data_IF_890561115494
#
_entry.id   IF_890561115494
#
_cell.length_a   1.000
_cell.length_b   1.000
_cell.length_c   1.000
_cell.angle_alpha   90.00
_cell.angle_beta   90.00
_cell.angle_gamma   90.00
#
_symmetry.space_group_name_H-M   'P 1'
#
loop_
_entity.id
_entity.type
_entity.pdbx_description
1 polymer ?
#
# COMPACT_ATOMS: atom_id res chain seq x y z
N UNK A 1 6.83 37.91 -17.50
CA UNK A 1 7.56 36.32 -18.43
C UNK A 1 6.58 35.60 -17.62
N UNK A 2 5.67 34.50 -18.52
CA UNK A 2 5.53 33.52 -18.06
C UNK A 2 6.30 32.42 -18.15
N UNK A 3 6.58 31.22 -16.71
CA UNK A 3 7.68 30.37 -16.28
C UNK A 3 6.91 29.24 -17.75
N UNK A 4 8.28 28.64 -18.39
CA UNK A 4 7.51 27.81 -19.58
C UNK A 4 6.59 26.79 -18.28
N UNK A 5 5.65 26.41 -19.15
CA UNK A 5 5.05 24.56 -18.89
C UNK A 5 6.06 23.80 -18.28
N UNK A 6 6.12 23.34 -16.68
CA UNK A 6 6.83 22.28 -15.97
C UNK A 6 6.30 20.93 -16.57
N UNK A 7 7.17 20.64 -17.61
CA UNK A 7 6.99 19.00 -18.32
C UNK A 7 6.74 18.39 -17.25
N UNK A 8 5.72 17.78 -16.89
CA UNK A 8 5.11 16.87 -16.35
C UNK A 8 6.17 15.61 -16.53
N UNK A 9 6.99 14.74 -15.77
CA UNK A 9 7.65 13.81 -15.67
C UNK A 9 6.92 12.46 -16.23
N UNK A 10 7.26 11.86 -17.20
CA UNK A 10 6.92 10.65 -17.90
C UNK A 10 7.23 9.75 -16.94
N UNK A 11 6.13 8.97 -16.62
CA UNK A 11 5.73 8.12 -15.76
C UNK A 11 5.66 6.87 -16.58
N UNK A 12 7.15 5.55 -15.81
CA UNK A 12 7.13 4.74 -16.88
C UNK A 12 6.52 3.09 -15.59
N UNK A 13 5.34 2.70 -15.94
CA UNK A 13 5.12 1.64 -14.76
C UNK A 13 5.21 0.15 -15.20
N UNK A 14 5.77 -0.93 -14.44
CA UNK A 14 5.33 -2.20 -14.38
C UNK A 14 5.18 -2.48 -13.31
N UNK A 15 4.53 -4.14 -13.31
CA UNK A 15 3.58 -3.96 -12.03
C UNK A 15 3.57 -6.01 -12.81
N UNK A 16 3.73 -6.57 -11.67
CA UNK A 16 4.19 -8.07 -11.53
C UNK A 16 3.58 -8.57 -10.44
N UNK A 17 3.22 -10.01 -10.35
CA UNK A 17 2.75 -11.16 -9.38
C UNK A 17 2.73 -12.38 -9.38
N UNK A 18 4.03 -13.29 -8.90
CA UNK A 18 3.65 -14.84 -9.14
C UNK A 18 3.25 -15.55 -7.95
N UNK A 19 2.51 -16.64 -8.11
CA UNK A 19 2.24 -17.37 -7.12
C UNK A 19 3.29 -18.19 -6.27
N UNK A 20 4.40 -17.87 -6.82
CA UNK A 20 5.86 -19.01 -6.69
C UNK A 20 5.36 -20.30 -6.68
N UNK A 21 6.09 -21.48 -6.14
CA UNK A 21 6.20 -22.57 -6.09
C UNK A 21 6.01 -23.29 -5.14
N UNK A 22 5.39 -22.51 -4.68
CA UNK A 22 5.06 -23.77 -3.63
C UNK A 22 3.73 -23.66 -2.55
N UNK A 23 2.78 -22.33 -3.11
CA UNK A 23 1.05 -21.87 -2.55
C UNK A 23 0.69 -22.48 -3.92
N UNK A 24 -0.80 -22.71 -3.60
CA UNK A 24 -1.62 -23.40 -4.74
C UNK A 24 -2.57 -22.10 -5.32
N UNK A 25 -2.01 -20.70 -4.49
CA UNK A 25 -3.20 -19.35 -4.61
C UNK A 25 -2.33 -18.48 -4.51
N UNK A 26 -2.64 -17.83 -5.50
CA UNK A 26 -1.64 -16.05 -5.21
C UNK A 26 -2.55 -15.20 -4.63
N UNK A 27 -1.84 -14.42 -3.35
CA UNK A 27 -2.97 -14.18 -2.57
C UNK A 27 -2.42 -12.93 -2.64
N UNK A 28 -1.54 -11.97 -3.42
CA UNK A 28 -0.91 -10.89 -3.77
C UNK A 28 -2.13 -10.33 -4.52
N UNK A 29 -2.51 -8.70 -4.23
CA UNK A 29 -3.23 -7.99 -5.19
C UNK A 29 -2.08 -6.79 -5.60
N UNK A 30 -2.23 -6.06 -6.52
CA UNK A 30 -1.87 -4.90 -7.15
C UNK A 30 -2.80 -3.83 -8.20
N UNK A 31 -2.62 -2.82 -7.55
CA UNK A 31 -3.70 -1.59 -8.82
C UNK A 31 -2.96 -0.81 -8.87
N UNK A 32 -3.25 -0.15 -9.95
CA UNK A 32 -2.51 0.97 -10.28
C UNK A 32 -3.79 1.96 -11.03
N UNK A 33 -3.69 3.51 -10.19
CA UNK A 33 -4.59 4.32 -10.71
C UNK A 33 -4.00 5.70 -11.47
N UNK A 34 -4.23 5.82 -12.79
CA UNK A 34 -4.32 7.54 -13.24
C UNK A 34 -5.58 8.20 -13.82
N UNK A 35 -5.88 9.04 -13.04
CA UNK A 35 -7.13 10.27 -13.10
C UNK A 35 -7.19 10.41 -14.25
N UNK A 36 -8.04 10.01 -15.47
CA UNK A 36 -8.03 10.68 -16.94
C UNK A 36 -8.39 12.23 -17.01
N UNK A 37 -8.96 13.10 -16.00
CA UNK A 37 -9.15 14.54 -16.11
C UNK A 37 -7.52 14.70 -15.31
N UNK A 38 -6.70 16.03 -16.25
CA UNK A 38 -5.45 16.39 -15.80
C UNK A 38 -5.41 17.10 -14.76
N UNK A 39 -6.57 17.63 -14.38
CA UNK A 39 -7.03 18.53 -13.05
C UNK A 39 -6.78 17.75 -11.97
N UNK A 40 -7.54 16.75 -11.94
CA UNK A 40 -7.42 16.04 -10.86
C UNK A 40 -6.25 15.37 -10.84
N UNK A 41 -5.88 14.90 -12.05
CA UNK A 41 -3.70 14.28 -12.11
C UNK A 41 -3.18 15.37 -11.07
N UNK A 42 -2.89 16.68 -11.66
CA UNK A 42 -2.23 17.62 -11.05
C UNK A 42 -2.06 17.98 -9.39
N UNK A 43 -3.65 17.92 -9.27
CA UNK A 43 -3.79 17.96 -7.93
C UNK A 43 -3.55 16.94 -6.53
N UNK A 44 -4.15 15.62 -7.29
CA UNK A 44 -4.14 14.70 -6.75
C UNK A 44 -3.14 13.27 -6.76
N UNK A 45 -2.29 13.52 -7.75
CA UNK A 45 -1.33 12.43 -8.39
C UNK A 45 -1.97 11.44 -8.85
N UNK A 46 -1.32 10.21 -9.56
CA UNK A 46 -1.64 8.97 -9.74
C UNK A 46 -1.08 7.92 -8.45
N UNK A 47 -1.79 7.07 -7.74
CA UNK A 47 -1.61 5.98 -6.78
C UNK A 47 -1.68 4.22 -7.44
N UNK A 48 -0.59 4.00 -6.65
CA UNK A 48 0.06 2.33 -6.52
C UNK A 48 -0.48 1.78 -5.49
N UNK A 49 -0.61 0.88 -5.43
CA UNK A 49 -1.44 0.18 -4.11
C UNK A 49 -0.58 -1.27 -4.60
N UNK A 50 -0.03 -2.57 -3.52
CA UNK A 50 0.52 -3.38 -3.28
C UNK A 50 -0.17 -3.77 -1.77
N UNK A 51 -0.71 -5.02 -1.92
CA UNK A 51 -1.12 -6.03 -0.91
C UNK A 51 -0.99 -7.24 -0.99
N UNK A 52 -0.07 -8.07 0.08
CA UNK A 52 0.30 -9.02 0.26
C UNK A 52 -0.70 -9.75 1.33
N UNK A 53 -1.76 -10.63 0.95
CA UNK A 53 -2.23 -11.15 1.87
C UNK A 53 -2.10 -12.80 2.43
N UNK A 54 -2.57 -12.22 3.67
CA UNK A 54 -1.21 -13.25 4.87
C UNK A 54 -1.76 -14.91 4.73
N UNK A 55 -0.61 -15.35 3.99
CA UNK A 55 -0.68 -16.70 4.16
C UNK A 55 -1.02 -17.55 4.94
N UNK A 56 -2.03 -18.95 5.09
CA UNK A 56 -2.29 -19.45 6.33
C UNK A 56 -3.82 -19.18 6.90
N UNK A 57 -4.23 -17.35 6.53
CA UNK A 57 -5.42 -17.59 7.09
C UNK A 57 -6.91 -17.81 6.09
N UNK A 58 -7.81 -18.28 6.17
CA UNK A 58 -8.94 -17.50 5.40
C UNK A 58 -9.14 -16.60 4.65
N UNK A 59 -9.50 -16.38 3.37
CA UNK A 59 -9.14 -14.74 2.96
C UNK A 59 -8.36 -14.01 2.76
N UNK A 60 -7.66 -14.68 2.71
CA UNK A 60 -6.16 -13.92 2.44
C UNK A 60 -6.12 -12.82 1.33
N UNK A 61 -6.63 -13.79 0.29
CA UNK A 61 -6.62 -13.62 -1.00
C UNK A 61 -7.86 -12.37 -1.12
N UNK A 62 -8.94 -12.19 -0.59
CA UNK A 62 -10.04 -11.11 -0.55
C UNK A 62 -9.70 -10.19 0.01
N UNK A 63 -8.97 -10.36 1.33
CA UNK A 63 -8.48 -9.05 1.80
C UNK A 63 -7.59 -8.80 1.51
N UNK A 64 -6.36 -8.95 0.35
CA UNK A 64 -5.24 -7.83 -1.00
C UNK A 64 -6.54 -7.51 -1.30
N UNK A 65 -7.17 -8.01 -2.26
CA UNK A 65 -8.08 -7.31 -3.44
C UNK A 65 -9.30 -6.16 -2.76
N UNK A 66 -9.84 -6.71 -1.58
CA UNK A 66 -10.22 -5.33 -1.11
C UNK A 66 -9.46 -4.62 -0.11
N UNK A 67 -8.53 -4.25 0.37
CA UNK A 67 -6.82 -2.95 0.74
C UNK A 67 -7.11 -2.79 -1.18
N UNK A 68 -6.49 -3.18 -2.05
CA UNK A 68 -6.46 -2.63 -3.15
C UNK A 68 -7.91 -1.69 -3.58
N UNK A 69 -8.40 -2.06 -4.00
CA UNK A 69 -9.60 -1.84 -4.50
C UNK A 69 -10.41 -0.09 -3.71
N UNK A 70 -10.64 -0.94 -2.44
CA UNK A 70 -10.95 0.51 -1.50
C UNK A 70 -10.05 1.29 -1.45
N UNK A 71 -8.81 0.94 -1.47
CA UNK A 71 -7.59 2.57 -1.52
C UNK A 71 -7.62 3.13 -2.34
N UNK A 72 -8.05 2.90 -3.63
CA UNK A 72 -7.55 3.57 -4.66
C UNK A 72 -9.15 4.34 -4.79
N UNK A 73 -10.48 3.27 -4.63
CA UNK A 73 -11.74 4.25 -4.71
C UNK A 73 -11.90 5.31 -3.71
N UNK A 74 -11.37 5.26 -2.08
CA UNK A 74 -11.66 5.78 -1.32
C UNK A 74 -10.57 7.02 -1.19
N UNK A 75 -9.05 6.94 -1.96
CA UNK A 75 -8.41 7.81 -2.36
C UNK A 75 -9.30 9.56 -3.12
N UNK A 76 -9.70 8.83 -4.34
CA UNK A 76 -10.15 9.81 -5.58
C UNK A 76 -11.56 10.41 -4.76
N UNK A 77 -12.30 9.22 -3.85
CA UNK A 77 -13.61 9.92 -3.54
C UNK A 77 -13.94 10.97 -2.65
N UNK A 78 -12.94 11.56 -1.83
CA UNK A 78 -12.66 12.11 -0.67
C UNK A 78 -12.69 13.49 -1.39
N UNK A 79 -13.62 14.58 -0.93
CA UNK A 79 -13.85 16.08 -0.84
C UNK A 79 -12.42 16.41 -0.54
N UNK A 80 -11.73 16.79 0.54
CA UNK A 80 -10.81 17.21 1.00
C UNK A 80 -9.99 16.63 1.50
N UNK A 81 -8.76 17.24 2.05
CA UNK A 81 -7.50 16.62 2.17
C UNK A 81 -6.02 16.85 1.14
N UNK A 82 -4.99 16.49 1.78
CA UNK A 82 -3.55 16.71 0.83
C UNK A 82 -3.21 15.07 0.32
N UNK A 83 -2.56 14.61 -0.45
CA UNK A 83 -2.55 13.40 -0.82
C UNK A 83 -1.86 12.15 0.86
N UNK A 84 -1.28 12.72 1.46
CA UNK A 84 -0.82 12.10 2.89
C UNK A 84 -2.45 11.46 3.64
N UNK A 85 -3.32 12.82 4.12
CA UNK A 85 -4.04 12.75 4.86
C UNK A 85 -5.23 11.71 4.34
N UNK A 86 -5.29 12.11 2.66
CA UNK A 86 -6.32 11.59 2.06
C UNK A 86 -5.68 9.64 1.84
N UNK A 87 -4.61 9.34 2.01
CA UNK A 87 -3.64 8.07 1.79
C UNK A 87 -4.42 7.12 3.13
N UNK A 88 -3.91 8.21 4.54
CA UNK A 88 -4.22 7.33 5.25
C UNK A 88 -5.59 7.18 5.99
N UNK A 89 -6.33 8.01 5.20
CA UNK A 89 -8.29 7.48 5.48
C UNK A 89 -8.24 6.24 4.54
N UNK A 90 -7.66 6.40 3.59
CA UNK A 90 -8.03 5.53 2.38
C UNK A 90 -7.96 3.68 3.05
N UNK A 91 -6.49 3.97 3.66
CA UNK A 91 -5.96 2.46 4.58
C UNK A 91 -6.76 2.95 5.63
N UNK A 92 -7.28 3.40 6.43
CA UNK A 92 -8.03 3.05 7.52
C UNK A 92 -9.64 2.46 6.99
N UNK A 93 -10.06 3.26 5.86
CA UNK A 93 -11.68 1.86 5.34
C UNK A 93 -11.14 1.22 5.05
N UNK A 94 -10.08 0.84 4.07
CA UNK A 94 -9.89 -0.20 3.67
C UNK A 94 -9.95 -1.48 4.72
N UNK A 95 -8.99 -0.77 5.81
CA UNK A 95 -8.83 -1.75 7.06
C UNK A 95 -10.03 -1.97 7.67
N UNK A 96 -10.93 -1.48 8.32
CA UNK A 96 -12.40 -1.32 8.50
C UNK A 96 -13.47 -2.32 7.45
N UNK A 97 -13.73 -2.23 6.52
CA UNK A 97 -14.01 -3.02 5.23
C UNK A 97 -13.78 -4.47 5.22
N UNK A 98 -12.38 -4.53 5.61
CA UNK A 98 -11.66 -6.19 5.48
C UNK A 98 -11.82 -6.44 6.67
N UNK A 99 -12.04 -6.01 8.32
CA UNK A 99 -12.24 -6.52 9.69
C UNK A 99 -13.69 -6.84 9.55
N UNK A 100 -14.53 -6.24 8.78
CA UNK A 100 -16.40 -5.93 9.31
C UNK A 100 -16.37 -7.29 8.23
N UNK A 101 -15.55 -7.68 6.93
CA UNK A 101 -16.30 -8.55 6.03
C UNK A 101 -15.62 -10.22 6.94
N UNK A 102 -14.71 -10.09 7.31
CA UNK A 102 -13.95 -10.97 8.19
C UNK A 102 -14.95 -11.95 9.41
N UNK A 103 -15.65 -10.40 10.32
CA UNK A 103 -16.99 -10.95 11.03
C UNK A 103 -18.11 -11.25 10.75
N UNK A 104 -18.20 -10.62 9.37
CA UNK A 104 -20.07 -11.08 9.10
C UNK A 104 -20.26 -12.43 8.29
N UNK A 105 -18.42 -13.32 8.37
CA UNK A 105 -18.70 -14.97 8.02
C UNK A 105 -19.73 -15.67 8.73
N UNK A 106 -20.25 -16.64 8.98
CA UNK A 106 -20.97 -17.68 9.05
C UNK A 106 -20.12 -18.37 10.61
N UNK A 107 -18.07 -18.52 9.87
CA UNK A 107 -17.71 -18.60 10.99
C UNK A 107 -16.90 -17.32 10.98
N UNK A 108 -16.78 -16.99 12.10
CA UNK A 108 -15.84 -15.02 12.10
C UNK A 108 -13.87 -16.07 11.61
N UNK A 109 -13.48 -15.53 10.67
CA UNK A 109 -12.29 -15.85 10.41
C UNK A 109 -11.22 -14.09 10.19
N UNK A 110 -10.27 -14.35 10.54
CA UNK A 110 -9.36 -13.53 10.50
C UNK A 110 -8.96 -13.05 9.02
N UNK A 111 -9.11 -11.74 8.55
CA UNK A 111 -8.88 -11.63 7.13
C UNK A 111 -7.57 -10.89 7.27
N UNK A 112 -6.70 -10.83 7.04
CA UNK A 112 -5.28 -9.76 6.58
C UNK A 112 -4.60 -9.66 5.38
N UNK A 113 -4.25 -8.55 5.62
CA UNK A 113 -3.01 -8.22 4.24
C UNK A 113 -2.15 -7.51 5.07
N UNK A 114 -1.19 -7.24 4.11
CA UNK A 114 0.15 -6.01 4.13
C UNK A 114 -0.62 -5.15 3.23
N UNK A 115 -0.23 -3.73 3.47
CA UNK A 115 -0.46 -2.92 2.29
C UNK A 115 0.80 -1.99 2.12
N UNK A 116 1.41 -1.73 0.73
CA UNK A 116 2.38 -0.64 0.20
C UNK A 116 1.55 0.22 -0.68
N UNK A 117 1.43 1.54 -0.30
CA UNK A 117 1.18 2.23 -1.00
C UNK A 117 1.81 3.32 -1.72
N UNK A 118 1.89 3.97 -2.90
CA UNK A 118 2.45 5.08 -3.46
C UNK A 118 2.09 6.00 -4.39
N UNK A 119 1.72 7.72 -3.57
CA UNK A 119 0.65 8.60 -4.67
C UNK A 119 1.93 9.08 -5.07
N UNK A 120 2.11 9.78 -6.41
CA UNK A 120 2.96 10.17 -7.33
C UNK A 120 2.58 11.53 -7.78
N UNK A 121 2.66 12.43 -7.48
CA UNK A 121 1.55 14.04 -7.70
C UNK A 121 3.37 14.48 -8.32
N UNK A 122 3.36 15.02 -9.12
CA UNK A 122 4.36 15.59 -9.90
C UNK A 122 5.67 15.39 -9.73
N UNK A 123 6.60 16.21 -8.93
CA UNK A 123 7.72 16.01 -8.13
C UNK A 123 7.58 15.07 -6.67
N UNK A 124 6.44 15.06 -6.21
CA UNK A 124 5.96 14.42 -4.97
C UNK A 124 5.93 13.44 -4.80
N UNK A 125 6.38 12.71 -3.87
CA UNK A 125 6.10 11.04 -3.70
C UNK A 125 5.63 11.30 -2.41
N UNK A 126 4.05 10.33 -2.05
CA UNK A 126 3.55 9.68 -0.76
C UNK A 126 3.78 8.50 -0.82
N UNK A 127 4.16 8.10 0.44
CA UNK A 127 4.23 6.11 1.05
C UNK A 127 3.33 6.07 2.10
N UNK A 128 2.60 5.14 2.12
CA UNK A 128 1.68 4.80 3.13
C UNK A 128 2.20 3.45 2.74
N UNK A 129 2.27 2.47 4.06
CA UNK A 129 2.58 1.08 4.77
C UNK A 129 1.90 0.54 5.62
N UNK A 130 1.49 -0.54 5.75
CA UNK A 130 0.89 -1.21 7.22
C UNK A 130 1.75 -2.87 6.64
N UNK A 131 2.18 -3.25 8.12
CA UNK A 131 3.14 -4.74 7.69
C UNK A 131 4.69 -4.85 7.29
N UNK A 132 5.11 -5.70 6.54
CA UNK A 132 6.66 -5.72 6.22
C UNK A 132 6.75 -5.73 4.56
N UNK A 133 5.31 -5.82 3.78
CA UNK A 133 5.90 -5.39 2.55
C UNK A 133 6.49 -4.09 2.28
N UNK A 134 7.71 -3.96 1.57
CA UNK A 134 8.29 -2.72 1.84
C UNK A 134 8.78 -1.89 -0.14
N UNK A 135 8.95 -0.92 0.29
CA UNK A 135 9.04 0.49 -0.72
C UNK A 135 10.28 0.56 -0.56
N UNK A 136 11.39 0.65 -1.74
CA UNK A 136 11.99 1.06 -2.15
C UNK A 136 12.50 2.00 -2.93
N UNK A 137 13.42 2.64 -2.85
CA UNK A 137 14.07 4.10 -4.14
C UNK A 137 15.34 4.20 -4.56
N UNK A 138 15.11 3.24 -5.79
CA UNK A 138 16.60 3.43 -6.45
C UNK A 138 16.62 4.87 -7.18
N UNK A 139 17.94 5.41 -6.95
CA UNK A 139 18.33 6.77 -7.16
C UNK A 139 20.12 6.40 -7.29
N UNK A 140 20.52 6.48 -8.37
CA UNK A 140 22.39 7.01 -9.06
C UNK A 140 22.75 5.02 -8.14
N UNK A 141 22.03 4.09 -8.99
CA UNK A 141 22.39 2.98 -8.74
C UNK A 141 22.57 2.40 -7.16
N UNK A 142 21.72 3.13 -6.23
CA UNK A 142 21.74 2.68 -5.07
C UNK A 142 20.27 2.68 -4.51
N UNK A 143 19.84 1.88 -3.70
CA UNK A 143 18.54 1.12 -3.34
C UNK A 143 18.77 1.61 -1.73
N UNK A 144 17.45 2.61 -1.55
CA UNK A 144 17.03 3.02 -0.25
C UNK A 144 15.72 2.31 -0.05
N UNK A 145 15.74 1.95 1.37
CA UNK A 145 13.88 1.43 1.61
C UNK A 145 13.91 2.51 2.48
N UNK A 146 11.70 3.26 1.91
CA UNK A 146 10.96 4.10 2.54
C UNK A 146 10.74 3.66 3.51
N UNK A 147 10.06 2.06 3.83
CA UNK A 147 8.56 2.03 4.88
C UNK A 147 10.07 0.96 5.65
N UNK A 148 9.03 1.85 7.47
CA UNK A 148 9.72 -0.10 8.42
C UNK A 148 8.37 -0.84 8.46
N UNK A 149 9.46 -1.69 8.61
CA UNK A 149 8.23 -3.31 8.79
C UNK A 149 7.94 -3.21 10.13
N UNK A 150 6.52 -2.99 10.05
CA UNK A 150 5.87 -3.94 11.13
C UNK A 150 6.19 -5.21 11.56
N UNK A 151 7.23 -5.33 12.37
CA UNK A 151 7.20 -6.85 12.72
C UNK A 151 7.45 -6.85 13.87
N UNK A 152 7.42 -7.63 14.79
CA UNK A 152 8.04 -7.93 16.89
C UNK A 152 9.12 -7.23 16.93
N UNK A 153 10.51 -7.59 16.18
CA UNK A 153 11.32 -7.02 16.08
C UNK A 153 11.54 -5.36 16.49
N UNK A 154 10.96 -5.00 15.06
CA UNK A 154 11.16 -3.37 14.63
C UNK A 154 10.07 -2.58 16.01
N UNK A 155 9.04 -3.26 16.10
CA UNK A 155 8.23 -2.62 17.29
C UNK A 155 8.95 -3.13 18.60
N UNK A 156 9.80 -3.54 18.98
CA UNK A 156 10.83 -3.69 20.24
C UNK A 156 11.91 -3.07 20.18
N UNK A 157 12.46 -3.02 19.28
CA UNK A 157 13.53 -1.42 18.63
C UNK A 157 12.86 -0.45 19.05
N UNK A 158 11.68 -0.07 18.66
CA UNK A 158 11.13 1.14 19.02
C UNK A 158 10.49 1.32 19.95
N UNK A 159 9.99 0.63 20.96
CA UNK A 159 9.55 0.58 22.63
C UNK A 159 11.10 0.52 23.07
N UNK A 160 12.04 0.18 22.97
CA UNK A 160 13.55 0.24 23.41
C UNK A 160 13.48 -0.92 24.33
N UNK A 161 13.20 -2.45 23.96
CA UNK A 161 12.44 -3.42 24.76
C UNK A 161 13.73 -4.43 23.96
N UNK A 162 14.37 -5.25 24.76
CA UNK A 162 15.44 -5.94 24.42
C UNK A 162 14.95 -7.33 23.43
N UNK A 163 15.38 -7.62 22.18
CA UNK A 163 15.00 -8.65 21.79
C UNK A 163 15.31 -9.81 22.36
N UNK A 164 14.59 -10.62 22.52
CA UNK A 164 14.90 -12.19 22.46
C UNK A 164 16.05 -12.66 22.45
N UNK A 165 16.48 -13.61 22.90
CA UNK A 165 17.80 -14.13 22.76
C UNK A 165 17.29 -15.57 21.90
N UNK A 166 18.24 -15.02 20.85
CA UNK A 166 17.66 -16.52 19.47
C UNK A 166 17.88 -17.77 20.20
N UNK A 167 16.85 -18.57 20.32
CA UNK A 167 17.08 -19.82 21.02
C UNK A 167 18.20 -20.92 20.30
N UNK A 168 18.70 -21.84 21.08
CA UNK A 168 19.93 -22.48 21.11
C UNK A 168 19.52 -23.50 19.65
#
# INVERSE_FOLDING_TARGET
MSQPPSLMPVVVVAMDTDIGRRRKQNQDAIGHMVPPDPDVLARLGQIFVLADGVGGLSGGDLASQYAVSTIISSYYDQEEGDPAERLARAIAEANNLIYAEGQGQETPSIMATTVVTAVLRGRELVIGSVGDSPAYLMRDARARKLTLDHTVESMQREAGTPLPEPEP
#
